data_IF_967405486525
#
_entry.id   IF_967405486525
#
_cell.length_a   1.000
_cell.length_b   1.000
_cell.length_c   1.000
_cell.angle_alpha   90.00
_cell.angle_beta   90.00
_cell.angle_gamma   90.00
#
_symmetry.space_group_name_H-M   'P 1'
#
loop_
_entity.id
_entity.type
_entity.pdbx_description
1 polymer ?
#
# COMPACT_ATOMS: atom_id res chain seq x y z
N UNK A 1 9.65 -3.53 -0.75
CA UNK A 1 8.18 -2.77 0.08
C UNK A 1 8.02 -2.03 -1.55
N UNK A 2 8.05 -0.46 -1.76
CA UNK A 2 7.56 -0.31 -3.09
C UNK A 2 7.52 -0.57 -4.05
N UNK A 3 8.89 -0.90 -4.54
CA UNK A 3 9.23 -2.13 -5.74
C UNK A 3 7.92 -3.37 -5.88
N UNK A 4 7.63 -3.58 -4.73
CA UNK A 4 6.92 -4.83 -4.53
C UNK A 4 5.37 -4.51 -4.95
N UNK A 5 4.89 -3.49 -4.05
CA UNK A 5 3.54 -2.77 -4.40
C UNK A 5 3.68 -2.59 -6.36
N UNK A 6 4.68 -1.73 -6.46
CA UNK A 6 4.53 -1.40 -8.32
C UNK A 6 4.73 -2.68 -9.21
N UNK A 7 5.29 -4.07 -8.75
CA UNK A 7 5.47 -5.09 -9.33
C UNK A 7 4.16 -5.57 -9.77
N UNK A 8 3.49 -5.06 -8.61
CA UNK A 8 1.58 -5.96 -8.76
C UNK A 8 0.60 -4.64 -9.29
N UNK A 9 1.35 -3.67 -8.94
CA UNK A 9 0.43 -2.96 -10.00
C UNK A 9 0.87 -2.82 -11.15
N UNK A 10 2.02 -3.11 -11.87
CA UNK A 10 2.40 -3.51 -13.59
C UNK A 10 1.59 -4.67 -13.94
N UNK A 11 1.13 -5.36 -12.95
CA UNK A 11 0.61 -7.05 -12.83
C UNK A 11 -0.50 -6.93 -12.77
N UNK A 12 -1.12 -6.40 -11.99
CA UNK A 12 -2.54 -6.68 -11.72
C UNK A 12 -4.07 -5.29 -12.06
N UNK A 13 -2.56 -4.30 -11.91
CA UNK A 13 -3.40 -2.77 -12.24
C UNK A 13 -3.27 -2.39 -10.64
N UNK A 14 -3.57 -0.99 -10.82
CA UNK A 14 -3.86 -0.23 -9.63
C UNK A 14 -5.05 -0.79 -8.51
N UNK A 15 -6.24 -1.23 -9.35
CA UNK A 15 -6.85 -1.42 -8.02
C UNK A 15 -6.65 -3.07 -7.43
N UNK A 16 -5.91 -3.53 -8.15
CA UNK A 16 -5.40 -5.13 -7.65
C UNK A 16 -4.13 -5.04 -6.67
N UNK A 17 -3.62 -4.23 -6.60
CA UNK A 17 -2.55 -4.03 -6.42
C UNK A 17 -2.48 -2.71 -4.83
N UNK A 18 -3.73 -3.23 -4.18
CA UNK A 18 -4.13 -2.67 -2.93
C UNK A 18 -3.32 -3.85 -1.46
N UNK A 19 -2.95 -3.81 -0.80
CA UNK A 19 -2.62 -4.24 0.69
C UNK A 19 -3.21 -4.02 1.97
N UNK A 20 -3.86 -4.53 2.46
CA UNK A 20 -4.70 -4.63 4.09
C UNK A 20 -3.20 -3.76 5.09
N UNK A 21 -3.47 -2.91 6.04
CA UNK A 21 -2.09 -2.79 6.65
C UNK A 21 -1.98 -3.32 7.19
N UNK A 22 -2.62 -4.37 8.36
CA UNK A 22 -1.80 -5.95 8.79
C UNK A 22 -1.17 -6.34 7.60
N UNK A 23 -1.59 -6.82 6.83
CA UNK A 23 -0.25 -7.57 5.67
C UNK A 23 1.17 -6.93 5.53
N UNK A 24 0.74 -5.96 5.34
CA UNK A 24 1.98 -5.19 4.99
C UNK A 24 3.22 -4.70 6.40
N UNK A 25 2.51 -4.65 7.69
CA UNK A 25 3.00 -4.94 8.65
C UNK A 25 3.44 -5.98 8.94
N UNK A 26 2.94 -6.95 9.19
CA UNK A 26 3.60 -7.93 9.43
C UNK A 26 4.95 -8.68 8.51
N UNK A 27 4.45 -8.28 7.19
CA UNK A 27 5.36 -9.03 5.78
C UNK A 27 6.89 -7.90 5.80
N UNK A 28 6.99 -6.23 6.25
CA UNK A 28 7.68 -5.28 5.97
C UNK A 28 8.40 -4.79 7.28
N UNK A 29 7.47 -4.57 8.54
CA UNK A 29 8.01 -4.24 9.84
C UNK A 29 6.99 -2.85 9.55
N UNK A 30 6.59 -3.13 11.19
CA UNK A 30 5.93 -1.32 10.81
C UNK A 30 6.76 -0.20 10.90
N UNK A 31 8.02 -0.43 11.54
CA UNK A 31 8.94 1.08 10.88
C UNK A 31 9.03 1.34 9.49
N UNK A 32 9.20 0.35 8.83
CA UNK A 32 9.23 0.68 7.17
C UNK A 32 8.10 1.42 6.82
N UNK A 33 6.67 0.68 7.32
CA UNK A 33 5.56 1.24 6.72
C UNK A 33 5.43 2.49 7.06
N UNK A 34 5.14 2.46 8.24
CA UNK A 34 5.33 3.90 8.77
C UNK A 34 5.95 5.37 8.63
N UNK A 35 7.14 4.91 8.26
CA UNK A 35 8.14 5.90 7.40
C UNK A 35 7.39 6.04 5.98
N UNK A 36 6.92 4.94 5.02
CA UNK A 36 6.37 5.40 3.81
C UNK A 36 5.02 5.86 3.91
N UNK A 37 4.52 5.78 5.09
CA UNK A 37 3.06 6.96 4.95
C UNK A 37 3.50 8.02 5.58
N UNK A 38 4.19 8.20 6.46
CA UNK A 38 5.00 10.06 6.73
C UNK A 38 5.54 10.12 5.95
N UNK A 39 6.19 9.96 5.28
CA UNK A 39 7.01 10.33 3.60
C UNK A 39 5.78 10.52 2.19
N UNK A 40 4.28 10.17 2.82
CA UNK A 40 3.71 10.29 1.33
C UNK A 40 3.92 9.41 0.29
N UNK A 41 4.61 7.72 0.40
CA UNK A 41 4.80 7.07 -0.69
C UNK A 41 3.76 6.55 -0.21
N UNK A 42 3.27 5.91 0.42
CA UNK A 42 1.74 5.30 0.54
C UNK A 42 0.26 6.04 1.11
N UNK A 43 -0.42 6.08 0.28
CA UNK A 43 -1.50 6.17 0.89
C UNK A 43 -2.20 5.19 1.60
N UNK A 44 -3.26 5.70 2.85
CA UNK A 44 -3.95 4.69 3.20
C UNK A 44 -4.93 4.98 3.73
N UNK A 45 -6.24 3.98 3.88
CA UNK A 45 -7.69 4.99 3.55
C UNK A 45 -8.33 3.58 4.18
N UNK A 46 -9.41 3.81 5.52
CA UNK A 46 -10.52 2.64 5.92
C UNK A 46 -11.35 3.10 4.71
N UNK A 47 -11.86 1.17 4.50
CA UNK A 47 -12.20 1.10 3.01
C UNK A 47 -13.96 0.90 3.90
N UNK A 48 -15.32 0.87 3.38
CA UNK A 48 -16.21 0.76 3.86
C UNK A 48 -17.27 -0.44 3.00
N UNK A 49 -17.04 -0.71 2.20
CA UNK A 49 -17.52 -1.31 1.15
C UNK A 49 -16.97 -3.13 1.02
N UNK A 50 -17.82 -4.00 0.73
CA UNK A 50 -17.44 -5.78 0.62
C UNK A 50 -16.80 -6.04 1.51
N UNK A 51 -15.93 -7.30 1.33
CA UNK A 51 -15.51 -8.14 2.77
C UNK A 51 -14.33 -7.51 3.67
N UNK A 52 -13.87 -6.47 2.93
CA UNK A 52 -12.53 -5.49 3.62
C UNK A 52 -13.54 -4.39 4.29
N UNK A 53 -14.68 -4.25 4.22
CA UNK A 53 -15.54 -3.13 5.41
C UNK A 53 -14.77 -2.85 6.57
N UNK A 54 -14.44 -1.73 6.84
CA UNK A 54 -13.47 -1.40 8.56
C UNK A 54 -12.16 -1.68 8.37
N UNK A 55 -11.42 -1.84 7.04
CA UNK A 55 -10.14 -2.55 7.05
C UNK A 55 -9.28 -0.93 6.64
N UNK A 56 -8.16 -1.26 6.55
CA UNK A 56 -7.30 0.08 6.38
C UNK A 56 -6.27 -0.57 5.24
N UNK A 57 -6.86 -0.27 3.71
CA UNK A 57 -5.94 -0.56 2.66
C UNK A 57 -4.96 0.59 3.08
N UNK A 58 -3.49 -0.06 2.10
CA UNK A 58 -2.41 0.82 1.38
C UNK A 58 -2.49 0.52 0.06
N UNK A 59 -1.92 1.38 -0.43
CA UNK A 59 -1.54 1.76 -1.97
C UNK A 59 -0.42 2.48 -2.35
N UNK A 60 0.34 2.29 -3.59
CA UNK A 60 1.45 3.52 -3.61
C UNK A 60 0.48 5.03 -4.17
N UNK A 61 1.10 6.03 -3.98
CA UNK A 61 0.90 7.33 -3.92
C UNK A 61 1.46 7.39 -5.88
N UNK A 62 1.06 9.18 -6.33
CA UNK A 62 1.79 9.26 -7.19
C UNK A 62 3.42 9.65 -7.02
N UNK A 63 3.82 9.73 -5.49
CA UNK A 63 4.94 10.26 -5.45
C UNK A 63 5.72 8.59 -5.28
N UNK A 64 4.62 7.48 -4.38
CA UNK A 64 5.48 6.58 -4.39
C UNK A 64 5.75 5.55 -5.20
N UNK A 65 4.98 5.86 -6.30
CA UNK A 65 5.48 5.53 -7.66
C UNK A 65 6.81 6.04 -8.58
N UNK A 66 6.85 7.29 -8.07
CA UNK A 66 8.02 7.91 -8.69
C UNK A 66 9.41 7.17 -7.91
N UNK A 67 9.31 7.32 -6.56
CA UNK A 67 10.07 6.32 -5.85
C UNK A 67 10.70 4.75 -6.14
N UNK A 68 9.81 4.19 -6.73
CA UNK A 68 9.57 2.89 -6.67
C UNK A 68 10.00 3.06 -8.06
N UNK A 69 10.24 3.90 -9.19
CA UNK A 69 11.14 3.38 -10.31
C UNK A 69 12.39 3.79 -10.68
#
# INVERSE_FOLDING_TARGET
MLADFLSLEMFYGRVGAVFSIEEILERYGEKCVRSAINEGYLVKRTICIGPDCGRDLCWLSDMGRHMAM
#
